data_IF_366881923629
#
_entry.id   IF_366881923629
#
_cell.length_a   1.000
_cell.length_b   1.000
_cell.length_c   1.000
_cell.angle_alpha   90.00
_cell.angle_beta   90.00
_cell.angle_gamma   90.00
#
_symmetry.space_group_name_H-M   'P 1'
#
loop_
_entity.id
_entity.type
_entity.pdbx_description
1 polymer ?
#
# COMPACT_ATOMS: atom_id res chain seq x y z
N UNK A 1 28.68 28.01 -39.80
CA UNK A 1 27.39 29.04 -40.42
C UNK A 1 26.90 27.91 -41.34
N UNK A 2 25.74 28.22 -41.22
CA UNK A 2 24.73 28.29 -40.41
C UNK A 2 23.06 27.63 -41.35
N UNK A 3 22.84 27.00 -39.96
CA UNK A 3 21.46 26.33 -39.51
C UNK A 3 20.46 26.99 -40.69
N UNK A 4 19.92 25.45 -40.82
CA UNK A 4 18.56 25.29 -41.53
C UNK A 4 17.60 24.32 -41.11
N UNK A 5 17.09 24.71 -39.88
CA UNK A 5 15.81 24.46 -39.08
C UNK A 5 14.49 24.17 -40.06
N UNK A 6 14.26 22.67 -40.55
CA UNK A 6 13.07 22.33 -40.90
C UNK A 6 11.81 22.41 -39.67
N UNK A 7 10.63 23.65 -40.67
CA UNK A 7 9.41 23.76 -40.19
C UNK A 7 8.34 22.38 -40.29
N UNK A 8 7.87 22.15 -39.14
CA UNK A 8 7.18 21.48 -39.04
C UNK A 8 5.46 22.32 -38.56
N UNK A 9 5.19 22.77 -39.69
CA UNK A 9 3.71 23.44 -39.30
C UNK A 9 2.67 22.76 -38.41
N UNK A 10 2.32 23.39 -36.83
CA UNK A 10 1.14 22.83 -36.17
C UNK A 10 -0.55 23.39 -36.95
N UNK A 11 -1.07 21.91 -37.34
CA UNK A 11 -2.21 22.11 -38.08
C UNK A 11 -3.08 23.19 -37.66
N UNK A 12 -3.98 24.04 -37.68
CA UNK A 12 -4.98 24.72 -37.55
C UNK A 12 -5.96 24.68 -35.93
N UNK A 13 -5.64 25.22 -34.99
CA UNK A 13 -6.20 26.07 -34.21
C UNK A 13 -7.61 26.82 -34.77
N UNK A 14 -8.42 26.44 -35.29
CA UNK A 14 -9.64 27.72 -35.84
C UNK A 14 -9.67 28.55 -35.28
N UNK A 15 -10.20 29.60 -35.16
CA UNK A 15 -10.27 30.81 -34.57
C UNK A 15 -11.69 30.60 -34.15
N UNK A 16 -11.50 31.34 -32.72
CA UNK A 16 -12.72 31.59 -32.05
C UNK A 16 -13.95 31.95 -33.01
N UNK A 17 -14.86 31.62 -32.87
CA UNK A 17 -16.26 32.01 -33.03
C UNK A 17 -16.73 33.07 -32.35
N UNK A 18 -16.83 34.01 -32.90
CA UNK A 18 -17.48 35.01 -31.42
C UNK A 18 -18.50 34.95 -31.69
N UNK A 19 -19.37 34.22 -30.74
CA UNK A 19 -20.89 34.11 -31.04
C UNK A 19 -21.51 35.06 -30.16
N UNK A 20 -22.14 36.00 -30.02
CA UNK A 20 -22.72 37.07 -29.69
C UNK A 20 -24.34 36.27 -28.97
N UNK A 21 -24.77 35.15 -29.31
CA UNK A 21 -26.21 35.02 -29.02
C UNK A 21 -26.50 33.92 -28.01
N UNK A 22 -26.95 33.90 -26.93
CA UNK A 22 -26.97 33.64 -25.76
C UNK A 22 -27.55 32.30 -25.47
N UNK A 23 -28.53 31.40 -27.01
CA UNK A 23 -28.65 30.34 -26.97
C UNK A 23 -27.50 29.60 -27.58
N UNK A 24 -26.51 29.95 -28.54
CA UNK A 24 -24.92 29.78 -28.91
C UNK A 24 -23.96 29.78 -27.53
N UNK A 25 -24.33 30.44 -26.48
CA UNK A 25 -23.43 30.25 -25.41
C UNK A 25 -23.64 29.17 -24.86
N UNK A 26 -25.12 29.16 -24.45
CA UNK A 26 -25.95 28.31 -23.86
C UNK A 26 -25.41 26.65 -25.01
N UNK A 27 -25.35 26.65 -25.69
CA UNK A 27 -24.69 25.53 -26.82
C UNK A 27 -23.16 25.32 -26.72
N UNK A 28 -22.54 26.03 -26.35
CA UNK A 28 -21.33 25.53 -26.38
C UNK A 28 -21.05 25.86 -25.00
N UNK A 29 -21.37 26.50 -23.99
CA UNK A 29 -21.47 26.06 -22.53
C UNK A 29 -21.57 23.81 -21.91
N UNK A 30 -22.53 23.89 -22.83
CA UNK A 30 -23.13 22.54 -22.86
C UNK A 30 -21.66 21.27 -23.75
N UNK A 31 -21.32 21.97 -24.67
CA UNK A 31 -20.07 20.91 -25.35
C UNK A 31 -18.76 21.43 -24.50
N UNK A 32 -18.92 22.52 -23.87
CA UNK A 32 -17.60 22.50 -23.19
C UNK A 32 -17.64 21.97 -21.63
N UNK A 33 -19.17 21.65 -21.00
CA UNK A 33 -19.59 20.65 -19.53
C UNK A 33 -18.57 19.21 -20.33
N UNK A 34 -19.04 18.88 -21.56
CA UNK A 34 -18.39 17.49 -21.85
C UNK A 34 -17.31 17.27 -22.04
N UNK A 35 -16.42 18.25 -22.50
CA UNK A 35 -15.15 18.14 -22.36
C UNK A 35 -14.30 18.69 -21.32
N UNK A 36 -14.76 19.39 -20.25
CA UNK A 36 -14.12 19.65 -19.62
C UNK A 36 -14.27 18.55 -18.46
N UNK A 37 -15.42 17.87 -18.18
CA UNK A 37 -15.71 16.59 -17.46
C UNK A 37 -14.54 15.85 -17.69
N UNK A 38 -14.61 15.33 -19.34
CA UNK A 38 -13.35 14.56 -19.67
C UNK A 38 -12.37 14.87 -19.08
N UNK A 39 -11.75 16.28 -19.44
CA UNK A 39 -10.45 16.44 -19.13
C UNK A 39 -10.17 16.10 -17.38
N UNK A 40 -11.28 16.75 -16.96
CA UNK A 40 -10.87 16.39 -15.43
C UNK A 40 -10.96 15.35 -14.57
N UNK A 41 -11.18 14.29 -15.30
CA UNK A 41 -11.33 12.80 -15.28
C UNK A 41 -10.25 12.09 -15.73
N UNK A 42 -9.74 12.44 -16.92
CA UNK A 42 -7.93 12.62 -17.42
C UNK A 42 -6.84 12.88 -16.16
N UNK A 43 -7.37 14.48 -15.80
CA UNK A 43 -6.17 14.58 -14.49
C UNK A 43 -6.24 13.54 -13.63
N UNK A 44 -7.17 13.39 -13.15
CA UNK A 44 -7.65 12.47 -11.80
C UNK A 44 -6.56 11.38 -12.30
N UNK A 45 -6.97 10.55 -13.72
CA UNK A 45 -6.14 9.09 -13.86
C UNK A 45 -4.71 9.65 -13.89
N UNK A 46 -4.41 10.82 -14.53
CA UNK A 46 -2.62 10.93 -14.45
C UNK A 46 -2.27 11.63 -13.19
N UNK A 47 -3.00 11.85 -12.38
CA UNK A 47 -2.38 12.28 -10.85
C UNK A 47 -2.52 10.84 -10.43
N UNK A 48 -3.63 10.03 -10.54
CA UNK A 48 -3.56 8.45 -9.47
C UNK A 48 -2.35 7.50 -9.64
N UNK A 49 -2.35 7.33 -11.72
CA UNK A 49 -1.08 6.41 -11.64
C UNK A 49 0.09 7.10 -11.61
N UNK A 50 0.53 8.55 -11.81
CA UNK A 50 1.89 9.37 -11.78
C UNK A 50 2.28 9.24 -10.13
N UNK A 51 1.21 9.08 -9.04
CA UNK A 51 1.80 8.80 -7.99
C UNK A 51 2.34 7.27 -7.32
N UNK A 52 2.87 7.20 -6.06
CA UNK A 52 3.11 5.46 -6.04
C UNK A 52 3.94 4.70 -6.47
N UNK A 53 4.49 5.23 -6.94
CA UNK A 53 5.47 4.38 -8.08
C UNK A 53 6.50 3.38 -7.17
N UNK A 54 6.89 3.86 -5.90
CA UNK A 54 8.19 3.59 -5.29
C UNK A 54 7.14 3.17 -3.84
N UNK A 55 7.98 1.95 -3.20
CA UNK A 55 7.89 1.56 -1.66
C UNK A 55 7.74 2.41 -0.61
N UNK A 56 7.23 2.82 0.40
CA UNK A 56 6.88 3.65 1.45
C UNK A 56 8.44 3.68 2.28
N UNK A 57 9.00 4.33 2.68
CA UNK A 57 9.98 3.59 3.63
C UNK A 57 9.80 2.65 5.35
N UNK A 58 8.53 2.62 5.52
CA UNK A 58 8.05 1.54 6.54
C UNK A 58 8.17 0.02 5.51
N UNK A 59 8.60 -0.18 4.24
CA UNK A 59 8.99 -1.14 3.57
C UNK A 59 10.41 -1.84 3.66
N UNK A 60 11.49 -0.93 3.92
CA UNK A 60 12.69 -1.01 4.06
C UNK A 60 13.21 -2.01 5.61
N UNK A 61 14.15 -2.67 5.71
CA UNK A 61 14.59 -2.58 6.92
C UNK A 61 15.39 -1.71 7.54
N UNK A 62 15.60 -0.86 8.54
CA UNK A 62 16.20 -0.08 8.86
C UNK A 62 17.85 -0.59 9.65
N UNK A 63 17.84 -1.79 9.42
CA UNK A 63 19.18 -2.46 9.65
C UNK A 63 20.10 -2.49 8.61
N UNK A 64 19.04 -3.61 7.26
CA UNK A 64 20.28 -3.83 6.27
C UNK A 64 19.69 -2.73 5.12
N UNK A 65 19.26 -2.07 5.33
CA UNK A 65 18.43 -1.20 4.40
C UNK A 65 17.70 -1.46 3.14
N UNK A 66 17.70 -3.04 3.03
CA UNK A 66 17.23 -3.27 1.49
C UNK A 66 15.67 -3.52 1.82
N UNK A 67 14.73 -3.41 0.65
CA UNK A 67 13.16 -3.76 0.77
C UNK A 67 13.08 -4.97 1.41
N UNK A 68 11.97 -5.05 2.35
CA UNK A 68 11.45 -6.21 3.01
C UNK A 68 10.03 -6.70 1.90
N UNK A 69 10.20 -8.11 1.57
CA UNK A 69 9.16 -8.90 1.01
C UNK A 69 8.18 -9.08 1.14
N UNK A 70 7.46 -8.52 -0.11
CA UNK A 70 5.97 -8.26 0.55
C UNK A 70 5.05 -10.21 0.52
N UNK A 71 3.73 -10.08 1.46
CA UNK A 71 3.54 -8.65 2.40
C UNK A 71 4.88 -8.31 3.38
N UNK A 72 5.04 -7.74 3.77
CA UNK A 72 5.82 -6.99 4.50
C UNK A 72 5.85 -7.69 6.37
N UNK A 73 4.82 -7.91 6.75
CA UNK A 73 3.92 -8.42 8.18
C UNK A 73 4.79 -9.69 7.78
N UNK A 74 4.98 -10.53 6.66
CA UNK A 74 4.88 -12.31 6.98
C UNK A 74 6.69 -12.43 6.59
N UNK A 75 7.31 -11.46 6.48
CA UNK A 75 8.86 -11.19 6.57
C UNK A 75 9.44 -10.39 7.52
N UNK A 76 8.87 -9.50 8.28
CA UNK A 76 9.41 -8.81 9.69
C UNK A 76 8.69 -8.74 10.61
N UNK A 77 9.18 -8.67 11.85
CA UNK A 77 8.74 -8.05 13.54
C UNK A 77 8.62 -6.59 13.58
N UNK A 78 7.28 -6.41 13.59
CA UNK A 78 7.13 -5.05 14.28
C UNK A 78 7.80 -4.59 16.10
N UNK A 79 8.42 -3.46 15.93
CA UNK A 79 9.28 -3.60 17.59
C UNK A 79 8.07 -2.14 18.08
N UNK A 80 7.26 -2.65 18.87
CA UNK A 80 6.73 -1.99 19.81
C UNK A 80 7.03 -0.80 21.08
N UNK A 81 9.16 -0.88 21.12
CA UNK A 81 9.77 -0.18 21.46
C UNK A 81 9.92 1.45 20.96
N UNK A 82 10.06 1.14 19.50
CA UNK A 82 10.93 2.13 18.60
C UNK A 82 9.67 2.20 17.40
N UNK A 83 8.90 1.31 17.16
CA UNK A 83 7.65 1.64 16.11
C UNK A 83 8.11 0.68 14.88
N UNK A 84 9.30 0.66 14.70
CA UNK A 84 10.35 -0.41 13.40
C UNK A 84 10.09 -1.32 13.43
N UNK A 85 9.85 -1.71 11.83
CA UNK A 85 9.93 -3.48 11.19
C UNK A 85 10.91 -3.49 10.82
N UNK A 86 11.61 -4.52 11.36
CA UNK A 86 12.91 -5.25 11.01
C UNK A 86 12.54 -6.45 10.77
N UNK A 87 13.67 -7.31 9.37
CA UNK A 87 13.47 -8.27 8.59
C UNK A 87 14.10 -9.37 9.24
N UNK A 88 13.22 -10.68 8.87
CA UNK A 88 13.57 -11.60 10.08
C UNK A 88 15.26 -12.15 9.90
N UNK A 89 15.87 -11.98 8.71
CA UNK A 89 16.79 -12.11 8.60
C UNK A 89 17.98 -11.17 9.81
N UNK A 90 17.68 -9.62 9.95
CA UNK A 90 18.75 -9.22 11.14
C UNK A 90 18.40 -9.60 12.08
N UNK A 91 17.10 -9.76 12.57
CA UNK A 91 16.51 -10.52 13.70
C UNK A 91 16.99 -11.95 14.44
N UNK A 92 17.02 -12.45 13.48
CA UNK A 92 17.41 -13.65 13.47
C UNK A 92 19.25 -13.78 13.51
N UNK A 93 20.10 -13.30 12.63
CA UNK A 93 21.43 -13.03 13.18
C UNK A 93 21.99 -12.22 14.07
N UNK A 94 21.18 -11.84 15.13
CA UNK A 94 21.27 -11.03 16.22
C UNK A 94 21.11 -12.32 17.67
N UNK A 95 19.70 -12.83 17.13
CA UNK A 95 19.39 -13.87 18.44
C UNK A 95 20.75 -15.08 18.20
N UNK A 96 20.79 -15.30 18.09
CA UNK A 96 22.32 -16.32 17.04
C UNK A 96 23.67 -15.61 17.87
N UNK A 97 23.50 -13.80 17.77
CA UNK A 97 24.82 -13.45 18.21
C UNK A 97 24.69 -13.26 20.02
N UNK A 98 23.34 -13.88 20.68
CA UNK A 98 22.62 -13.55 22.01
C UNK A 98 22.30 -12.29 22.37
N UNK A 99 21.92 -11.87 21.50
CA UNK A 99 21.45 -10.29 21.39
C UNK A 99 20.09 -10.55 21.45
N UNK A 100 19.12 -10.18 23.01
CA UNK A 100 17.93 -10.45 22.98
C UNK A 100 16.63 -9.09 23.09
N UNK A 101 17.73 -8.02 22.90
CA UNK A 101 17.07 -6.66 23.13
C UNK A 101 16.49 -6.78 21.32
N UNK A 102 15.70 -5.73 21.38
CA UNK A 102 15.44 -4.72 20.61
C UNK A 102 16.67 -4.77 19.34
N UNK A 103 16.21 -5.00 18.38
CA UNK A 103 17.06 -5.13 17.33
C UNK A 103 17.72 -3.69 16.58
N UNK A 104 16.75 -3.30 16.78
CA UNK A 104 16.89 -1.65 16.11
C UNK A 104 17.22 -0.61 16.91
N UNK A 105 16.64 -0.78 18.57
CA UNK A 105 16.34 0.38 19.18
C UNK A 105 17.17 0.13 20.81
N UNK A 106 17.59 -1.19 20.84
CA UNK A 106 18.52 -1.83 22.26
C UNK A 106 17.75 -1.88 23.44
N UNK A 107 15.93 -1.40 23.51
CA UNK A 107 15.78 -1.68 24.35
C UNK A 107 15.26 -3.00 24.89
N UNK A 108 15.16 -3.65 26.22
CA UNK A 108 15.02 -4.64 26.84
C UNK A 108 14.00 -5.37 26.09
N UNK A 109 13.95 -6.72 25.41
CA UNK A 109 12.39 -7.40 25.34
C UNK A 109 11.76 -7.89 26.79
N UNK A 110 10.63 -7.80 26.79
CA UNK A 110 9.89 -8.23 28.03
C UNK A 110 10.45 -9.49 27.97
N UNK A 111 10.23 -9.86 29.42
CA UNK A 111 10.83 -11.69 29.89
C UNK A 111 9.62 -12.32 29.50
N UNK A 112 9.43 -13.46 29.09
CA UNK A 112 8.54 -15.10 29.25
C UNK A 112 7.67 -15.29 30.16
N UNK A 113 7.80 -13.91 30.95
CA UNK A 113 6.91 -13.60 32.27
C UNK A 113 5.33 -13.75 32.15
N UNK A 114 4.40 -13.79 32.85
CA UNK A 114 3.07 -13.40 32.75
C UNK A 114 2.72 -12.25 31.84
N UNK A 115 3.31 -11.45 32.81
CA UNK A 115 3.60 -9.41 32.18
C UNK A 115 3.41 -9.27 30.96
N UNK A 116 4.13 -10.27 30.54
CA UNK A 116 4.69 -9.37 28.70
C UNK A 116 3.48 -9.34 28.15
N UNK A 117 2.62 -9.24 27.76
CA UNK A 117 1.44 -8.57 26.98
C UNK A 117 1.36 -7.53 28.03
N UNK A 118 1.32 -7.08 29.48
CA UNK A 118 0.79 -5.84 29.52
C UNK A 118 1.75 -4.65 29.42
N UNK A 119 3.51 -5.10 29.51
CA UNK A 119 4.43 -4.54 28.89
C UNK A 119 4.75 -3.46 27.66
N UNK A 120 3.86 -5.07 27.01
CA UNK A 120 4.05 -4.84 25.22
C UNK A 120 2.71 -3.80 25.12
N UNK A 121 1.64 -3.78 25.16
CA UNK A 121 0.47 -2.78 26.05
C UNK A 121 1.25 -1.79 26.16
N UNK A 122 1.83 -1.74 27.22
CA UNK A 122 1.89 -0.42 27.49
C UNK A 122 2.96 0.93 27.25
N UNK A 123 4.23 -0.22 26.47
CA UNK A 123 4.80 0.23 25.23
C UNK A 123 3.85 0.90 24.00
N UNK A 124 3.32 0.33 23.87
CA UNK A 124 1.96 0.69 22.69
C UNK A 124 1.23 1.75 22.96
N UNK A 125 0.96 1.92 23.55
CA UNK A 125 0.17 2.49 24.69
C UNK A 125 0.45 4.22 24.44
N UNK A 126 1.68 4.09 25.67
CA UNK A 126 3.02 5.18 25.24
C UNK A 126 3.37 5.66 24.15
N UNK A 127 3.21 5.02 23.05
CA UNK A 127 3.90 5.42 22.00
C UNK A 127 2.98 6.45 21.22
N UNK A 128 1.38 5.38 20.98
CA UNK A 128 0.22 6.15 20.34
C UNK A 128 -0.33 7.24 21.35
N UNK A 129 0.11 7.48 22.49
CA UNK A 129 -0.41 8.80 23.63
C UNK A 129 0.54 9.85 22.78
N UNK A 130 1.67 9.62 22.53
CA UNK A 130 2.54 11.02 21.68
C UNK A 130 2.53 10.71 19.74
N UNK A 131 1.00 10.32 19.78
CA UNK A 131 0.91 10.48 18.32
C UNK A 131 1.72 9.69 17.08
N UNK A 132 2.17 8.59 17.51
CA UNK A 132 3.05 7.96 16.42
C UNK A 132 2.06 7.08 16.03
N UNK A 133 2.11 7.27 14.50
CA UNK A 133 0.81 6.71 13.50
C UNK A 133 1.11 4.94 13.22
N UNK A 134 2.30 4.64 13.54
CA UNK A 134 2.34 3.46 13.10
C UNK A 134 2.04 2.31 14.72
N UNK A 135 2.09 3.15 16.13
CA UNK A 135 1.60 2.61 17.32
C UNK A 135 -0.28 2.81 17.09
N UNK A 136 -0.65 3.70 16.78
CA UNK A 136 -1.89 4.09 16.91
C UNK A 136 -2.71 3.28 15.76
N UNK A 137 -2.12 2.87 14.56
CA UNK A 137 -2.27 1.82 13.69
C UNK A 137 -2.14 0.56 14.36
N UNK A 138 -1.38 -0.10 14.78
CA UNK A 138 -0.72 -1.66 15.34
C UNK A 138 -2.10 -1.76 16.53
N UNK A 139 -2.50 -0.59 17.39
CA UNK A 139 -3.19 -0.63 18.42
C UNK A 139 -4.79 -0.87 17.64
N UNK A 140 -5.27 -0.45 16.56
CA UNK A 140 -6.16 -0.34 16.28
C UNK A 140 -6.35 -2.10 15.28
N UNK A 141 -5.30 -2.42 15.30
CA UNK A 141 -5.26 -4.47 14.68
C UNK A 141 -5.69 -4.91 15.96
N UNK A 142 -4.61 -4.79 17.04
CA UNK A 142 -5.13 -5.62 18.09
C UNK A 142 -6.18 -5.35 18.90
N UNK A 143 -7.26 -4.20 18.64
CA UNK A 143 -8.69 -4.41 19.09
C UNK A 143 -9.37 -4.59 18.10
N UNK A 144 -8.94 -4.60 16.35
CA UNK A 144 -9.78 -5.67 15.86
C UNK A 144 -9.59 -7.00 16.09
N UNK A 145 -9.17 -7.72 16.73
CA UNK A 145 -8.41 -9.27 16.85
C UNK A 145 -8.56 -9.79 18.20
N UNK A 146 -8.57 -8.76 19.10
CA UNK A 146 -8.78 -8.64 20.27
C UNK A 146 -7.73 -9.83 21.03
N UNK A 147 -6.28 -9.17 20.80
CA UNK A 147 -4.98 -9.57 21.27
C UNK A 147 -4.50 -9.06 22.37
N UNK A 148 -3.69 -9.40 23.01
CA UNK A 148 -3.04 -8.84 24.19
C UNK A 148 -3.95 -8.54 25.36
N UNK A 149 -4.38 -9.58 25.63
CA UNK A 149 -5.77 -9.14 26.55
C UNK A 149 -6.89 -7.96 26.39
N UNK A 150 -7.29 -7.69 24.83
CA UNK A 150 -7.80 -6.64 24.77
C UNK A 150 -9.45 -7.10 24.26
N UNK A 151 -10.32 -6.78 24.76
CA UNK A 151 -11.83 -7.48 23.47
C UNK A 151 -11.86 -6.90 22.27
N UNK A 152 -12.14 -7.33 21.46
CA UNK A 152 -12.32 -7.08 20.10
C UNK A 152 -13.67 -5.86 20.16
N UNK A 153 -13.16 -5.05 19.43
CA UNK A 153 -14.02 -4.08 18.89
C UNK A 153 -13.56 -2.99 17.94
N UNK A 154 -14.75 -3.42 16.91
CA UNK A 154 -14.50 -3.03 15.88
C UNK A 154 -14.37 -1.11 15.41
N UNK A 155 -15.88 -0.52 15.87
CA UNK A 155 -15.74 0.75 15.74
C UNK A 155 -14.44 1.47 16.54
N UNK A 156 -13.49 0.46 17.96
CA UNK A 156 -12.46 1.24 17.76
C UNK A 156 -11.30 1.48 17.66
N UNK A 157 -10.76 -0.25 16.49
CA UNK A 157 -10.18 -0.15 15.86
C UNK A 157 -10.30 1.10 14.81
N UNK A 158 -11.72 1.44 14.13
CA UNK A 158 -11.72 1.93 12.87
C UNK A 158 -11.42 3.89 13.20
N UNK A 159 -11.95 4.54 14.44
CA UNK A 159 -11.43 5.74 15.11
C UNK A 159 -9.65 5.88 15.64
N UNK A 160 -9.06 4.88 15.92
CA UNK A 160 -7.70 4.53 15.91
C UNK A 160 -7.02 4.82 14.56
N UNK A 161 -7.14 3.44 13.81
CA UNK A 161 -6.62 3.67 12.29
C UNK A 161 -7.07 5.56 10.86
N UNK A 162 -8.23 5.51 11.40
CA UNK A 162 -8.75 7.50 10.95
C UNK A 162 -7.75 7.96 11.74
N UNK A 163 -7.50 8.18 13.23
CA UNK A 163 -6.53 8.71 13.82
C UNK A 163 -4.74 9.01 13.40
N UNK A 164 -4.61 7.42 13.18
CA UNK A 164 -3.57 7.18 12.65
C UNK A 164 -3.03 7.98 10.89
N UNK A 165 -3.97 7.24 9.85
CA UNK A 165 -4.33 8.07 8.68
C UNK A 165 -4.27 9.43 8.22
N UNK A 166 -5.13 10.22 9.45
CA UNK A 166 -4.50 11.28 9.36
C UNK A 166 -3.28 12.21 9.84
N UNK A 167 -2.31 11.30 10.99
CA UNK A 167 -0.75 11.37 11.31
C UNK A 167 -0.10 10.72 10.06
N UNK A 168 -0.83 10.11 9.09
CA UNK A 168 -0.03 10.26 7.81
C UNK A 168 -0.01 8.45 7.73
N UNK A 169 -0.14 7.77 8.76
CA UNK A 169 -0.17 6.14 8.13
C UNK A 169 -0.94 5.61 6.95
N UNK A 170 0.47 5.20 6.24
CA UNK A 170 -0.27 4.65 4.96
C UNK A 170 -1.10 3.26 5.28
N UNK A 171 -0.39 2.09 5.98
CA UNK A 171 -1.62 1.12 6.46
C UNK A 171 -2.54 1.22 6.97
N UNK A 172 -3.06 2.18 8.00
CA UNK A 172 -3.94 2.65 8.31
C UNK A 172 -4.83 2.77 7.48
N UNK A 173 -5.13 3.61 6.48
CA UNK A 173 -5.52 3.90 4.81
C UNK A 173 -5.78 2.89 4.39
N UNK A 174 -4.95 1.75 4.41
CA UNK A 174 -5.05 0.25 4.08
C UNK A 174 -6.23 -0.71 5.05
N UNK A 175 -6.17 -0.31 6.00
CA UNK A 175 -6.87 -0.93 7.54
C UNK A 175 -8.20 -0.52 7.48
N UNK A 176 -8.19 0.62 7.00
CA UNK A 176 -9.17 1.12 6.96
C UNK A 176 -10.65 0.73 5.50
N UNK A 177 -10.16 0.79 3.89
CA UNK A 177 -10.25 -0.05 3.02
C UNK A 177 -10.50 -1.28 3.55
N UNK A 178 -9.85 -2.29 3.89
CA UNK A 178 -10.28 -3.34 4.41
C UNK A 178 -11.48 -3.22 5.16
N UNK A 179 -11.61 -2.43 6.04
CA UNK A 179 -12.64 -2.65 7.08
C UNK A 179 -14.26 -2.31 6.00
N UNK A 180 -13.92 -1.49 5.38
CA UNK A 180 -15.25 -0.87 4.94
C UNK A 180 -15.56 -2.37 3.42
N UNK A 181 -14.31 -2.54 3.50
CA UNK A 181 -14.73 -3.92 1.58
C UNK A 181 -14.93 -5.63 2.36
N UNK A 182 -15.25 -5.59 3.82
CA UNK A 182 -15.62 -6.83 3.73
C UNK A 182 -16.54 -6.35 5.25
N UNK A 183 -17.54 -7.05 5.17
CA UNK A 183 -18.96 -7.27 6.07
C UNK A 183 -18.43 -7.70 8.02
N UNK A 184 -17.84 -7.60 7.79
CA UNK A 184 -16.80 -7.55 9.52
C UNK A 184 -17.23 -7.05 10.43
N UNK A 185 -18.33 -6.08 10.78
CA UNK A 185 -18.79 -5.02 11.68
C UNK A 185 -19.11 -3.89 11.39
N UNK A 186 -18.33 -3.36 10.35
CA UNK A 186 -18.85 -2.05 9.33
C UNK A 186 -20.01 -1.96 8.84
N UNK A 187 -21.00 -1.33 8.29
CA UNK A 187 -21.99 -0.99 7.23
C UNK A 187 -20.75 -1.20 6.03
N UNK A 188 -20.79 -1.86 5.42
CA UNK A 188 -20.15 -2.36 3.75
C UNK A 188 -20.17 -1.32 3.21
N UNK A 189 -19.57 -0.73 2.22
CA UNK A 189 -18.96 0.55 1.39
C UNK A 189 -17.57 -0.02 0.83
N UNK A 190 -18.09 -0.09 -0.24
CA UNK A 190 -16.92 -0.66 -1.70
C UNK A 190 -16.58 1.11 -2.02
N UNK A 191 -17.24 2.04 -2.13
CA UNK A 191 -16.83 3.39 -3.12
C UNK A 191 -16.29 3.44 -1.73
N UNK A 192 -16.15 3.67 -0.54
CA UNK A 192 -15.55 4.13 0.56
C UNK A 192 -14.13 3.41 0.97
N UNK A 193 -14.39 2.44 0.81
CA UNK A 193 -12.99 1.45 0.82
C UNK A 193 -12.06 1.24 -0.39
N UNK A 194 -12.45 2.23 -1.80
CA UNK A 194 -11.75 1.96 -3.05
C UNK A 194 -11.30 3.87 -2.59
N UNK A 195 -11.83 5.13 -1.96
CA UNK A 195 -11.29 6.10 -1.82
C UNK A 195 -10.29 5.58 -0.90
N UNK A 196 -10.18 4.96 0.33
CA UNK A 196 -9.12 4.54 0.91
C UNK A 196 -8.20 4.00 0.55
N UNK A 197 -8.19 2.51 -0.63
CA UNK A 197 -7.33 2.06 -1.32
C UNK A 197 -6.43 3.32 -2.17
N UNK A 198 -7.65 4.13 -2.57
CA UNK A 198 -6.85 5.16 -3.58
C UNK A 198 -5.62 6.01 -3.19
N UNK A 199 -6.14 6.38 -1.15
CA UNK A 199 -5.64 7.21 -0.82
C UNK A 199 -4.31 6.76 -0.67
N UNK A 200 -4.15 5.08 -0.30
CA UNK A 200 -3.27 4.56 0.08
C UNK A 200 -2.16 4.24 -1.11
N UNK A 201 -2.73 4.04 -2.32
CA UNK A 201 -2.48 3.59 -3.43
C UNK A 201 -1.14 4.41 -4.07
N UNK A 202 -1.83 5.39 -3.81
CA UNK A 202 -0.72 7.28 -4.07
C UNK A 202 0.07 6.97 -3.42
N UNK A 203 -0.03 6.51 -2.02
CA UNK A 203 1.66 7.33 -1.63
C UNK A 203 2.31 5.87 -1.65
N UNK A 204 2.07 4.80 -2.18
CA UNK A 204 2.86 3.96 -2.63
C UNK A 204 2.70 2.25 -2.03
N UNK A 205 1.44 2.66 -1.39
CA UNK A 205 1.31 1.13 -0.64
C UNK A 205 0.32 -0.26 -1.50
N UNK A 206 1.37 -0.94 -1.62
CA UNK A 206 1.10 -2.19 -2.90
C UNK A 206 -0.04 -2.73 -2.81
N UNK A 207 -0.54 -3.54 -1.87
CA UNK A 207 -1.97 -3.90 -1.38
C UNK A 207 -2.97 -3.12 -1.80
N UNK A 208 -2.58 -1.99 -1.72
CA UNK A 208 -3.96 -1.02 -1.98
C UNK A 208 -4.12 -0.86 -3.13
N UNK A 209 -2.85 -0.76 -4.02
CA UNK A 209 -3.17 -0.54 -5.32
C UNK A 209 -3.42 -1.61 -6.56
N UNK A 210 -3.17 -2.88 -5.83
CA UNK A 210 -3.97 -4.58 -6.35
C UNK A 210 -5.44 -4.26 -6.26
N UNK A 211 -5.42 -3.96 -4.67
CA UNK A 211 -7.15 -3.67 -4.30
C UNK A 211 -8.04 -2.92 -4.79
N UNK A 212 -7.86 -1.69 -5.57
CA UNK A 212 -8.40 -1.01 -6.57
C UNK A 212 -8.14 -1.48 -7.95
N UNK A 213 -7.13 -2.21 -8.33
CA UNK A 213 -7.15 -2.89 -9.50
C UNK A 213 -8.87 -4.19 -9.36
N UNK A 214 -8.39 -5.03 -8.72
CA UNK A 214 -9.74 -5.62 -8.13
C UNK A 214 -11.07 -4.51 -7.82
N UNK A 215 -11.31 -3.41 -7.83
CA UNK A 215 -12.60 -2.69 -7.51
C UNK A 215 -13.09 -2.49 -8.87
N UNK A 216 -12.00 -1.63 -9.65
CA UNK A 216 -11.97 -1.63 -11.01
C UNK A 216 -12.87 -2.39 -11.61
N UNK A 217 -11.97 -3.31 -12.08
CA UNK A 217 -12.19 -4.86 -12.64
C UNK A 217 -13.21 -5.55 -12.23
N UNK A 218 -14.18 -5.67 -10.95
CA UNK A 218 -15.23 -5.93 -10.67
C UNK A 218 -16.08 -4.51 -11.20
N UNK A 219 -16.17 -3.31 -11.43
CA UNK A 219 -17.13 -2.56 -11.87
C UNK A 219 -16.90 -2.72 -13.93
N UNK A 220 -16.06 -3.77 -13.78
CA UNK A 220 -15.66 -3.94 -15.67
C UNK A 220 -14.80 -2.83 -16.27
N UNK A 221 -14.05 -2.17 -15.46
CA UNK A 221 -13.16 -1.17 -16.34
C UNK A 221 -11.77 -2.62 -16.20
N UNK A 222 -11.80 -2.97 -16.98
CA UNK A 222 -10.36 -4.12 -17.18
C UNK A 222 -9.13 -3.26 -17.70
N UNK A 223 -9.59 -2.07 -18.23
CA UNK A 223 -8.45 -1.14 -19.23
C UNK A 223 -7.42 -0.52 -17.17
N UNK A 224 -8.02 -0.08 -16.67
CA UNK A 224 -7.73 0.41 -15.32
C UNK A 224 -7.37 -0.80 -14.76
N UNK A 225 -7.70 -1.33 -14.07
CA UNK A 225 -7.60 -2.67 -13.55
C UNK A 225 -6.17 -3.33 -14.05
N UNK A 226 -5.98 -3.38 -15.27
CA UNK A 226 -4.79 -3.75 -15.24
C UNK A 226 -3.43 -2.61 -15.14
N UNK A 227 -3.95 -1.48 -15.65
CA UNK A 227 -2.83 -0.38 -14.95
C UNK A 227 -2.47 -0.39 -13.65
N UNK A 228 -3.46 -0.48 -12.42
CA UNK A 228 -3.44 -1.20 -11.37
C UNK A 228 -2.37 -1.84 -11.07
N UNK A 229 -2.81 -3.55 -11.62
CA UNK A 229 -2.15 -4.28 -11.24
C UNK A 229 -0.48 -4.40 -12.07
N UNK A 230 -0.48 -3.98 -12.92
CA UNK A 230 1.52 -3.35 -13.59
C UNK A 230 2.04 -2.91 -12.83
N UNK A 231 1.27 -2.12 -12.07
CA UNK A 231 2.31 -0.95 -10.98
C UNK A 231 2.81 -1.82 -9.55
N UNK A 232 1.99 -2.48 -9.04
CA UNK A 232 1.80 -3.56 -7.81
C UNK A 232 2.66 -4.18 -8.43
N UNK A 233 2.39 -5.25 -9.48
CA UNK A 233 2.86 -6.12 -10.19
C UNK A 233 5.09 -5.56 -9.79
N UNK A 234 5.20 -4.62 -10.55
CA UNK A 234 6.19 -3.99 -10.67
C UNK A 234 6.71 -3.52 -9.46
N UNK A 235 5.75 -3.34 -8.28
CA UNK A 235 6.97 -3.61 -6.73
C UNK A 235 6.69 -4.58 -6.29
N UNK A 236 6.39 -5.43 -6.67
CA UNK A 236 6.86 -6.54 -5.94
C UNK A 236 5.61 -7.79 -5.34
N UNK A 237 4.22 -7.22 -5.95
CA UNK A 237 2.98 -8.23 -5.34
C UNK A 237 2.67 -9.28 -6.29
N UNK A 238 2.85 -10.77 -5.98
CA UNK A 238 2.89 -11.41 -6.42
C UNK A 238 1.32 -11.77 -7.07
N UNK A 239 0.43 -11.64 -6.16
CA UNK A 239 -1.32 -11.25 -6.82
C UNK A 239 -1.32 -10.74 -7.91
N UNK A 240 -1.13 -9.66 -8.11
CA UNK A 240 -1.05 -8.69 -9.38
C UNK A 240 -0.48 -9.73 -10.55
N UNK A 241 0.52 -10.32 -10.33
CA UNK A 241 0.71 -11.12 -11.43
C UNK A 241 0.08 -12.14 -11.59
N UNK A 242 -0.74 -12.80 -10.61
CA UNK A 242 -1.66 -14.05 -11.03
C UNK A 242 -2.56 -13.43 -11.61
N UNK A 243 -3.30 -12.03 -11.06
CA UNK A 243 -4.31 -11.46 -11.85
C UNK A 243 -4.16 -11.14 -13.20
N UNK A 244 -2.82 -10.61 -13.49
CA UNK A 244 -2.78 -10.44 -14.88
C UNK A 244 -2.66 -11.24 -15.76
N UNK A 245 -2.20 -12.85 -15.57
CA UNK A 245 -2.00 -14.08 -15.86
C UNK A 245 -3.50 -14.65 -16.24
N UNK A 246 -4.60 -14.20 -14.77
CA UNK A 246 -5.78 -14.13 -15.52
C UNK A 246 -6.21 -13.37 -16.75
N UNK A 247 -5.99 -12.14 -16.55
CA UNK A 247 -6.64 -11.31 -17.65
C UNK A 247 -5.68 -11.81 -19.47
N UNK A 248 -4.37 -12.12 -19.00
CA UNK A 248 -4.09 -12.70 -20.54
C UNK A 248 -4.36 -13.62 -21.39
N UNK A 249 -5.01 -14.57 -19.93
CA UNK A 249 -6.18 -15.94 -20.45
C UNK A 249 -7.18 -15.75 -20.89
N UNK A 250 -8.10 -14.61 -20.28
CA UNK A 250 -8.92 -13.82 -20.73
C UNK A 250 -8.59 -13.23 -22.24
N UNK A 251 -7.87 -12.89 -22.61
CA UNK A 251 -7.33 -11.87 -24.08
C UNK A 251 -7.77 -10.38 -23.47
N UNK A 252 -7.38 -9.79 -22.40
CA UNK A 252 -7.87 -8.72 -21.56
C UNK A 252 -6.63 -7.89 -21.23
N UNK A 253 -5.16 -9.03 -21.76
CA UNK A 253 -4.02 -8.24 -21.34
C UNK A 253 -3.22 -8.90 -22.34
N UNK A 254 -2.06 -8.35 -23.38
CA UNK A 254 -1.39 -8.83 -24.47
C UNK A 254 -0.27 -9.51 -23.61
N UNK A 255 0.12 -10.47 -24.57
CA UNK A 255 1.40 -11.21 -24.31
C UNK A 255 2.40 -9.84 -23.94
N UNK A 256 3.03 -8.80 -24.20
CA UNK A 256 3.88 -8.07 -23.84
C UNK A 256 3.55 -7.71 -22.65
N UNK A 257 2.44 -7.14 -22.28
CA UNK A 257 2.04 -6.48 -20.75
C UNK A 257 2.77 -7.57 -20.18
N UNK A 258 1.62 -8.47 -19.71
CA UNK A 258 2.14 -9.81 -19.43
C UNK A 258 3.71 -10.11 -18.72
N UNK A 259 4.41 -10.17 -20.16
CA UNK A 259 5.89 -10.19 -20.19
C UNK A 259 6.33 -9.13 -19.12
N UNK A 260 6.02 -7.79 -19.70
CA UNK A 260 6.50 -6.69 -19.01
C UNK A 260 6.11 -6.62 -17.43
N UNK A 261 5.03 -7.22 -16.57
CA UNK A 261 4.56 -7.09 -15.42
C UNK A 261 5.57 -8.65 -14.81
N UNK A 262 6.01 -9.77 -15.44
CA UNK A 262 6.63 -10.55 -14.77
C UNK A 262 8.05 -9.73 -14.75
N UNK A 263 8.75 -9.32 -15.44
CA UNK A 263 10.16 -8.64 -15.86
C UNK A 263 10.07 -7.96 -14.47
N UNK A 264 9.23 -6.54 -14.53
CA UNK A 264 9.13 -5.90 -13.25
C UNK A 264 8.70 -6.39 -11.94
N UNK A 265 8.16 -7.56 -11.71
CA UNK A 265 8.05 -8.77 -10.56
C UNK A 265 9.04 -9.04 -9.96
N UNK A 266 9.83 -9.97 -11.19
CA UNK A 266 11.53 -10.42 -10.76
C UNK A 266 12.55 -9.54 -10.39
N UNK A 267 12.63 -7.89 -11.13
CA UNK A 267 13.77 -7.46 -10.57
C UNK A 267 13.37 -7.07 -9.18
N UNK A 268 11.95 -6.71 -8.64
CA UNK A 268 11.50 -5.97 -7.26
C UNK A 268 11.46 -7.60 -6.18
N UNK A 269 11.46 -8.65 -6.21
CA UNK A 269 11.46 -9.74 -5.65
C UNK A 269 13.43 -9.59 -5.77
N UNK A 270 14.15 -10.05 -6.92
CA UNK A 270 15.76 -9.89 -7.10
C UNK A 270 15.99 -9.05 -5.27
N UNK A 271 15.31 -7.28 -5.45
CA UNK A 271 15.65 -6.60 -4.76
C UNK A 271 15.59 -7.17 -3.29
N UNK A 272 14.99 -7.98 -2.95
CA UNK A 272 14.82 -8.45 -1.40
C UNK A 272 15.39 -9.40 -1.10
N UNK A 273 15.81 -10.38 -1.84
CA UNK A 273 16.44 -11.35 -1.66
C UNK A 273 17.82 -11.02 -0.47
N UNK A 274 18.18 -12.46 0.11
CA UNK A 274 19.20 -12.27 0.90
C UNK A 274 19.34 -13.56 1.78
N UNK A 275 20.54 -14.34 2.11
CA UNK A 275 20.67 -15.09 2.68
C UNK A 275 20.18 -15.35 3.76
N UNK A 276 20.97 -13.99 4.46
CA UNK A 276 20.10 -14.28 6.24
C UNK A 276 18.47 -14.29 6.24
N UNK A 277 17.94 -13.38 4.85
CA UNK A 277 16.71 -13.39 5.04
C UNK A 277 15.88 -14.99 5.35
N UNK A 278 16.60 -15.84 4.13
CA UNK A 278 15.89 -17.02 3.82
C UNK A 278 16.24 -18.15 5.19
N UNK A 279 17.36 -17.85 5.65
CA UNK A 279 17.58 -18.58 6.92
C UNK A 279 16.72 -18.68 8.09
N UNK A 280 16.85 -16.56 8.29
CA UNK A 280 15.89 -16.26 9.19
C UNK A 280 14.11 -16.33 8.94
N UNK A 281 13.70 -16.42 7.82
CA UNK A 281 12.57 -17.33 7.48
C UNK A 281 12.12 -18.86 7.70
N UNK A 282 13.65 -19.76 8.02
CA UNK A 282 13.81 -20.85 8.09
C UNK A 282 13.33 -20.79 9.53
N UNK A 283 14.53 -20.32 10.04
CA UNK A 283 14.17 -20.06 11.99
C UNK A 283 12.87 -20.08 12.07
N UNK A 284 12.06 -18.83 11.84
CA UNK A 284 10.73 -18.16 12.32
C UNK A 284 9.76 -19.47 12.20
N UNK A 285 9.28 -20.13 10.92
CA UNK A 285 8.89 -21.41 10.61
C UNK A 285 9.18 -22.78 11.59
N UNK A 286 10.44 -22.65 11.92
CA UNK A 286 10.41 -23.61 13.29
C UNK A 286 10.58 -23.64 14.23
N UNK A 287 10.51 -22.23 15.04
CA UNK A 287 10.32 -21.57 15.97
C UNK A 287 8.45 -21.79 16.63
N UNK A 288 7.96 -21.10 15.18
CA UNK A 288 6.40 -20.77 15.08
C UNK A 288 6.50 -19.62 15.58
N UNK A 289 5.06 -18.39 15.17
CA UNK A 289 4.91 -17.34 15.83
C UNK A 289 4.83 -17.58 16.89
N UNK A 290 5.89 -16.89 17.25
CA UNK A 290 6.15 -16.23 18.92
C UNK A 290 4.62 -15.58 19.36
N UNK A 291 3.38 -16.26 19.84
CA UNK A 291 2.85 -15.54 20.47
C UNK A 291 2.78 -14.17 20.88
N UNK A 292 1.95 -13.48 20.25
CA UNK A 292 2.22 -12.33 19.74
C UNK A 292 2.52 -11.16 18.91
N UNK A 293 3.27 -12.34 18.00
CA UNK A 293 3.26 -11.52 16.44
C UNK A 293 2.66 -11.96 15.67
N UNK A 294 2.16 -10.84 14.60
CA UNK A 294 1.29 -11.47 12.96
C UNK A 294 -0.10 -11.40 13.54
N UNK A 295 -0.66 -10.89 12.15
CA UNK A 295 -2.21 -10.18 12.20
C UNK A 295 -1.88 -8.53 11.95
#
# INVERSE_FOLDING_TARGET
>A
DLHGSHISRREDVRAPISCGGVDCQRAHRKQHKKACKLRAAELKDEELYSQGLERPEGDFCPICTLPIALPVGNHSVFNSCCTKRVCYGCLVTQIKKGLRDCPFCRAPTPTDDADAPDEFMARVRARAERKDPAAINNLGEDYLHGRFGLTKDVPRAVELWTEAAELGSIQALFNLGNAYYHEGGIRYDQELAAEFYRKAAMRGHVQSRHNLGCFEGQNGDHGRALRHYMISARLGYGHSIESIGGMFRAGEATKEQYAEALRGYRDAVEETKSHERDAGMAFMKRVGPQRGQFG
#
